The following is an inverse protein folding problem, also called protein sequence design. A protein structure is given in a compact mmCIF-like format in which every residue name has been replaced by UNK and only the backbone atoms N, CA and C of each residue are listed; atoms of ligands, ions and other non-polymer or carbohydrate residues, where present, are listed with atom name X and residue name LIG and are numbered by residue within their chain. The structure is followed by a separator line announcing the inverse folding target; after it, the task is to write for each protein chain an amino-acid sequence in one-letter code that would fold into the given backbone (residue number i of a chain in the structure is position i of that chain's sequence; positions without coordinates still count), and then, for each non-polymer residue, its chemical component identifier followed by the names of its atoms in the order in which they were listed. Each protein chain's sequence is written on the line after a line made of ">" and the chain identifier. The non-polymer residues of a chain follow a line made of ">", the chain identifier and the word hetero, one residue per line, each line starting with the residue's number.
data_IF_472333382060
#
_entry.id   IF_472333382060
#
_cell.length_a   1.000
_cell.length_b   1.000
_cell.length_c   1.000
_cell.angle_alpha   90.00
_cell.angle_beta   90.00
_cell.angle_gamma   90.00
#
_symmetry.space_group_name_H-M   'P 1'
#
loop_
_entity.id
_entity.type
_entity.pdbx_description
1 polymer ?
#
# COMPACT_ATOMS: atom_id res chain seq x y z
N UNK A 1 -13.17 19.42 5.27
CA UNK A 1 -11.51 19.07 5.60
C UNK A 1 -11.57 18.41 6.81
N UNK A 2 -11.13 16.74 7.17
CA UNK A 2 -10.90 15.93 8.23
C UNK A 2 -9.36 16.14 8.49
N UNK A 3 -9.31 15.90 9.57
CA UNK A 3 -7.99 16.28 10.15
C UNK A 3 -6.95 14.39 9.36
N UNK A 4 -6.12 14.80 8.90
CA UNK A 4 -5.78 13.20 9.13
C UNK A 4 -5.35 12.63 10.12
N UNK A 5 -5.80 11.20 10.23
CA UNK A 5 -5.46 10.66 10.96
C UNK A 5 -3.87 10.51 11.66
N UNK A 6 -2.94 10.66 10.87
CA UNK A 6 -1.44 10.86 10.94
C UNK A 6 -1.12 12.52 10.96
N UNK A 7 -1.28 12.85 11.88
CA UNK A 7 -0.77 14.73 11.61
C UNK A 7 0.70 14.92 11.13
N UNK A 8 1.57 13.89 11.11
CA UNK A 8 2.70 14.06 11.38
C UNK A 8 3.28 13.32 9.84
N UNK A 9 2.41 12.80 9.05
CA UNK A 9 2.96 12.68 7.88
C UNK A 9 1.68 13.70 6.87
N UNK A 10 2.94 13.46 5.43
CA UNK A 10 2.23 14.43 4.56
C UNK A 10 0.51 14.04 3.81
N UNK A 11 -0.30 14.68 3.61
CA UNK A 11 -1.85 14.42 3.12
C UNK A 11 -1.64 13.26 2.03
N UNK A 12 -1.09 13.82 1.52
CA UNK A 12 -0.51 12.80 -0.05
C UNK A 12 -0.05 11.56 0.04
N UNK A 13 0.51 10.89 1.07
CA UNK A 13 1.27 9.85 1.49
C UNK A 13 0.83 8.81 1.77
N UNK A 14 -0.72 9.34 2.48
CA UNK A 14 -1.68 8.10 3.29
C UNK A 14 -3.20 8.49 2.13
N UNK A 15 -2.67 8.84 1.28
CA UNK A 15 -4.37 9.02 0.56
C UNK A 15 -4.98 7.95 0.43
N UNK A 16 -3.88 7.15 -0.67
CA UNK A 16 -4.18 5.11 -0.67
C UNK A 16 -4.40 4.81 0.00
N UNK A 17 -3.69 4.79 1.59
CA UNK A 17 -4.33 4.16 2.12
C UNK A 17 -5.81 4.77 3.05
N UNK A 18 -5.87 5.87 2.89
CA UNK A 18 -7.38 5.99 3.15
C UNK A 18 -8.41 5.81 2.05
N UNK A 19 -8.22 5.93 0.88
CA UNK A 19 -8.78 4.83 -0.05
C UNK A 19 -8.83 3.87 0.42
N UNK A 20 -8.46 2.78 0.41
CA UNK A 20 -8.74 1.65 0.76
C UNK A 20 -9.06 1.06 1.95
N UNK A 21 -8.79 2.47 2.93
CA UNK A 21 -9.09 2.56 4.56
C UNK A 21 -11.12 2.23 4.41
N UNK A 22 -11.58 3.04 3.31
CA UNK A 22 -12.84 3.69 3.40
C UNK A 22 -13.85 2.21 2.94
N UNK A 23 -13.44 1.45 1.93
CA UNK A 23 -13.72 0.19 1.47
C UNK A 23 -13.72 -0.54 2.31
N UNK A 24 -12.11 -0.84 3.00
CA UNK A 24 -12.18 -2.68 3.50
C UNK A 24 -12.92 -2.12 5.15
N UNK A 25 -13.55 -0.56 5.66
CA UNK A 25 -14.69 -0.55 6.43
C UNK A 25 -15.57 -0.66 6.88
N UNK A 26 -16.26 -0.05 5.25
CA UNK A 26 -17.37 -1.09 4.93
C UNK A 26 -17.46 -2.23 4.51
N UNK A 27 -16.76 -2.91 3.94
CA UNK A 27 -16.37 -4.57 4.02
C UNK A 27 -16.51 -5.06 5.16
N UNK A 28 -16.20 -4.62 6.53
CA UNK A 28 -15.89 -5.17 7.91
C UNK A 28 -17.54 -4.79 8.47
N UNK A 29 -18.25 -3.76 8.49
CA UNK A 29 -19.44 -3.25 8.65
C UNK A 29 -20.46 -4.50 8.02
N UNK A 30 -20.44 -4.78 7.06
CA UNK A 30 -20.92 -5.57 6.36
C UNK A 30 -20.49 -7.11 7.01
N UNK A 31 -19.40 -7.42 7.06
CA UNK A 31 -19.12 -8.49 7.71
C UNK A 31 -19.80 -8.76 9.30
N UNK A 32 -19.49 -7.98 10.04
CA UNK A 32 -19.99 -8.17 11.48
C UNK A 32 -21.92 -7.99 11.10
N UNK A 33 -21.78 -7.42 10.66
CA UNK A 33 -23.63 -7.62 10.19
C UNK A 33 -24.31 -9.02 9.73
N UNK A 34 -23.42 -9.22 9.01
CA UNK A 34 -23.84 -10.43 7.98
C UNK A 34 -23.49 -11.73 9.22
N UNK A 35 -22.30 -11.38 10.49
CA UNK A 35 -22.24 -12.66 11.07
C UNK A 35 -23.27 -12.23 11.96
N UNK A 36 -23.41 -11.25 12.70
CA UNK A 36 -24.81 -11.61 13.84
C UNK A 36 -25.88 -11.84 13.38
N UNK A 37 -26.20 -11.89 12.03
CA UNK A 37 -27.70 -12.74 11.20
C UNK A 37 -27.35 -13.48 11.26
N UNK A 38 -25.75 -14.20 10.93
CA UNK A 38 -25.67 -15.63 10.44
C UNK A 38 -25.69 -16.52 12.00
N UNK A 39 -25.24 -15.60 13.02
CA UNK A 39 -25.15 -16.23 14.52
C UNK A 39 -26.36 -16.29 15.14
N UNK A 40 -27.49 -15.18 14.82
CA UNK A 40 -28.69 -15.13 15.56
C UNK A 40 -29.50 -16.53 14.86
N UNK A 41 -29.52 -16.75 13.11
CA UNK A 41 -30.51 -17.83 12.95
C UNK A 41 -29.56 -19.15 13.32
N UNK A 42 -28.41 -19.12 13.01
CA UNK A 42 -27.89 -20.46 13.48
C UNK A 42 -28.27 -21.16 15.15
N UNK A 43 -28.36 -19.94 16.11
CA UNK A 43 -28.65 -20.21 17.18
C UNK A 43 -30.21 -20.26 17.63
N UNK A 44 -30.86 -19.99 16.54
CA UNK A 44 -32.49 -20.24 16.63
C UNK A 44 -32.56 -22.07 16.07
N UNK A 45 -31.94 -22.09 14.59
CA UNK A 45 -32.23 -23.28 14.48
C UNK A 45 -31.19 -24.25 14.95
N UNK A 46 -30.42 -24.36 15.57
CA UNK A 46 -29.52 -25.22 16.13
C UNK A 46 -30.18 -25.31 17.94
N UNK A 47 -30.50 -24.50 18.58
CA UNK A 47 -31.22 -24.79 20.27
C UNK A 47 -32.41 -25.46 20.11
N UNK A 48 -33.14 -25.47 18.58
CA UNK A 48 -34.45 -26.40 18.90
C UNK A 48 -33.84 -28.10 18.94
N UNK A 49 -32.39 -28.29 18.55
CA UNK A 49 -32.21 -29.60 17.98
C UNK A 49 -30.62 -30.13 18.49
N UNK A 50 -30.35 -29.41 19.30
CA UNK A 50 -28.96 -30.28 19.54
C UNK A 50 -28.34 -29.87 21.24
N UNK A 51 -27.61 -30.58 21.88
CA UNK A 51 -27.37 -30.39 23.34
C UNK A 51 -26.98 -28.59 23.70
N UNK A 52 -27.68 -28.04 24.66
CA UNK A 52 -27.19 -27.02 24.75
C UNK A 52 -25.91 -26.14 24.99
N UNK A 53 -25.48 -26.76 25.17
CA UNK A 53 -23.56 -26.62 24.92
C UNK A 53 -22.65 -26.75 23.96
N UNK A 54 -23.55 -27.43 23.01
CA UNK A 54 -22.74 -27.38 21.53
C UNK A 54 -23.21 -26.18 20.78
N UNK A 55 -24.18 -26.43 20.86
CA UNK A 55 -24.98 -24.85 20.18
C UNK A 55 -24.34 -23.18 19.50
N UNK A 56 -24.24 -22.53 20.44
CA UNK A 56 -22.91 -21.69 20.93
C UNK A 56 -21.94 -21.58 20.30
N UNK A 57 -20.74 -22.50 20.41
CA UNK A 57 -19.79 -23.00 19.91
C UNK A 57 -20.28 -23.21 17.88
N UNK A 58 -21.12 -23.65 17.95
CA UNK A 58 -21.50 -24.16 16.23
C UNK A 58 -22.06 -23.00 15.39
N UNK A 59 -22.97 -22.24 16.27
CA UNK A 59 -22.62 -20.90 15.64
C UNK A 59 -22.21 -19.61 15.54
N UNK A 60 -20.96 -20.05 16.63
CA UNK A 60 -20.08 -18.94 16.63
C UNK A 60 -18.98 -19.01 15.43
N UNK A 61 -19.22 -20.14 14.88
CA UNK A 61 -17.91 -20.76 14.26
C UNK A 61 -18.92 -20.66 12.91
N UNK A 62 -19.64 -20.45 12.87
CA UNK A 62 -20.17 -20.21 11.20
C UNK A 62 -20.40 -18.90 11.20
N UNK A 63 -21.08 -18.34 12.39
CA UNK A 63 -20.94 -16.53 12.36
C UNK A 63 -19.29 -16.31 12.04
N UNK A 64 -18.51 -16.66 12.71
CA UNK A 64 -17.24 -16.31 12.28
C UNK A 64 -16.90 -16.97 10.71
N UNK A 65 -17.17 -17.76 9.95
CA UNK A 65 -16.72 -18.28 8.73
C UNK A 65 -17.50 -17.12 8.02
N UNK A 66 -18.36 -16.75 8.27
CA UNK A 66 -19.49 -16.47 7.02
C UNK A 66 -19.13 -14.96 7.32
N UNK A 67 -18.75 -14.10 8.64
CA UNK A 67 -18.18 -13.04 9.06
C UNK A 67 -16.78 -12.78 8.28
N UNK A 68 -15.97 -13.55 7.91
CA UNK A 68 -14.85 -13.62 7.07
C UNK A 68 -15.11 -13.42 5.55
N UNK A 69 -15.99 -14.68 5.14
CA UNK A 69 -16.01 -14.67 3.83
C UNK A 69 -16.68 -13.93 2.93
N UNK A 70 -18.30 -13.81 3.60
CA UNK A 70 -19.03 -12.50 2.99
C UNK A 70 -18.53 -11.02 2.83
N UNK A 71 -17.67 -10.90 3.84
CA UNK A 71 -16.98 -9.30 2.69
C UNK A 71 -16.00 -9.60 2.12
N UNK A 72 -15.14 -10.23 2.07
CA UNK A 72 -13.96 -10.71 1.30
C UNK A 72 -14.73 -10.94 -0.31
N UNK A 73 -15.95 -11.45 -0.27
CA UNK A 73 -16.74 -11.77 -1.90
C UNK A 73 -17.05 -10.43 -1.92
N UNK A 74 -17.39 -9.42 -1.04
CA UNK A 74 -18.48 -8.69 -1.54
C UNK A 74 -17.34 -7.07 -2.20
N UNK A 75 -16.00 -7.65 -1.52
CA UNK A 75 -15.13 -6.37 -1.99
C UNK A 75 -15.14 -6.50 -3.37
N UNK A 76 -15.43 -5.39 -4.57
CA UNK A 76 -14.75 -5.64 -5.90
C UNK A 76 -14.04 -6.06 -6.62
N UNK A 77 -14.01 -7.06 -7.86
CA UNK A 77 -13.03 -7.77 -8.45
C UNK A 77 -11.96 -6.44 -8.87
N UNK A 78 -12.58 -5.64 -9.23
CA UNK A 78 -11.06 -4.45 -9.58
C UNK A 78 -10.55 -3.98 -8.26
N UNK A 79 -11.16 -3.68 -7.38
CA UNK A 79 -10.45 -3.24 -6.11
C UNK A 79 -9.77 -4.10 -5.55
N UNK A 80 -10.00 -5.53 -5.14
CA UNK A 80 -9.23 -6.31 -5.11
C UNK A 80 -8.08 -6.32 -5.56
N UNK A 81 -7.94 -6.54 -7.09
CA UNK A 81 -6.66 -6.46 -7.96
C UNK A 81 -5.75 -5.14 -7.69
N UNK A 82 -6.53 -4.73 -7.39
CA UNK A 82 -6.03 -2.66 -7.09
C UNK A 82 -5.09 -2.86 -5.72
N UNK A 83 -5.48 -3.46 -4.52
CA UNK A 83 -5.13 -3.69 -3.20
C UNK A 83 -4.02 -4.99 -2.98
N UNK A 84 -4.14 -6.00 -4.26
CA UNK A 84 -3.24 -6.81 -4.62
C UNK A 84 -1.34 -6.27 -4.96
N UNK A 85 -1.86 -5.75 -6.18
CA UNK A 85 -0.82 -4.87 -7.11
C UNK A 85 -0.25 -4.04 -5.88
N UNK A 86 -1.13 -3.19 -5.14
CA UNK A 86 -0.24 -2.12 -3.99
C UNK A 86 0.35 -2.76 -3.15
N UNK A 87 -0.11 -4.13 -2.96
CA UNK A 87 0.35 -4.85 -1.40
C UNK A 87 1.50 -5.31 -1.85
N UNK A 88 1.39 -5.92 -2.99
CA UNK A 88 2.63 -6.79 -4.09
C UNK A 88 4.33 -5.82 -4.05
N UNK A 89 3.68 -4.61 -4.48
CA UNK A 89 4.75 -3.30 -4.37
C UNK A 89 4.90 -2.72 -3.15
N UNK A 90 4.11 -2.34 -2.63
CA UNK A 90 4.66 -2.55 -1.28
C UNK A 90 5.81 -3.25 -0.60
N UNK A 91 5.23 -4.79 -0.32
CA UNK A 91 6.27 -6.00 -0.23
C UNK A 91 7.48 -5.93 -0.36
N UNK A 92 7.78 -5.65 -2.16
CA UNK A 92 8.69 -5.52 -2.90
C UNK A 92 9.84 -4.54 -2.53
N UNK A 93 9.39 -3.11 -2.03
CA UNK A 93 9.88 -2.32 -1.75
C UNK A 93 10.00 -2.42 -0.21
N UNK A 94 9.41 -3.05 0.64
CA UNK A 94 9.80 -3.52 2.02
C UNK A 94 11.17 -4.57 2.26
N UNK A 95 10.66 -5.16 1.17
CA UNK A 95 11.86 -6.55 1.04
C UNK A 95 13.67 -5.92 0.61
N UNK A 96 13.34 -5.18 -0.28
CA UNK A 96 14.73 -4.59 -0.73
C UNK A 96 15.12 -3.71 0.67
N UNK A 97 14.42 -2.87 1.21
CA UNK A 97 15.06 -2.29 1.90
C UNK A 97 15.59 -3.40 3.66
N UNK A 98 15.03 -4.49 3.43
CA UNK A 98 15.28 -5.40 4.58
C UNK A 98 16.65 -5.58 3.93
N UNK A 99 16.89 -6.23 2.77
CA UNK A 99 18.21 -6.54 2.24
C UNK A 99 19.25 -5.90 2.33
N UNK A 100 18.86 -4.54 2.00
CA UNK A 100 20.04 -3.04 1.74
C UNK A 100 20.30 -3.08 3.03
N UNK A 101 19.68 -2.53 4.04
CA UNK A 101 19.87 -2.17 5.84
C UNK A 101 19.94 -3.41 6.70
N UNK A 102 19.55 -4.51 6.99
CA UNK A 102 19.50 -5.46 7.36
C UNK A 102 18.35 -5.41 8.70
N UNK A 103 17.53 -4.60 8.28
CA UNK A 103 16.75 -4.24 9.59
C UNK A 103 14.98 -4.01 8.98
N UNK A 104 14.33 -4.05 9.75
CA UNK A 104 13.03 -3.24 9.14
C UNK A 104 13.33 -2.35 9.11
N UNK A 105 11.92 -1.95 8.38
CA UNK A 105 11.61 -0.31 7.89
C UNK A 105 11.04 0.67 9.19
N UNK A 106 11.53 1.28 9.21
CA UNK A 106 10.82 2.02 10.74
C UNK A 106 9.79 2.99 10.25
N UNK A 107 8.82 2.88 11.43
CA UNK A 107 7.64 3.39 10.78
C UNK A 107 6.61 4.57 11.53
N UNK A 108 7.25 4.49 12.69
CA UNK A 108 7.02 6.04 13.64
C UNK A 108 8.27 7.15 13.37
N UNK A 109 7.28 8.82 13.36
CA UNK A 109 8.05 9.73 12.77
C UNK A 109 9.82 9.06 13.81
N UNK A 110 10.00 9.13 15.12
CA UNK A 110 10.87 9.24 16.24
C UNK A 110 11.97 7.95 15.99
N UNK A 111 11.34 7.19 15.12
CA UNK A 111 12.16 5.59 14.86
C UNK A 111 12.98 6.30 13.16
N UNK A 112 12.21 6.80 12.61
CA UNK A 112 12.77 7.39 11.31
C UNK A 112 14.01 8.17 11.60
N UNK A 113 13.47 9.31 12.47
CA UNK A 113 14.66 10.32 12.83
C UNK A 113 15.91 9.61 13.45
N UNK A 114 15.76 8.35 14.13
CA UNK A 114 17.38 7.69 14.82
C UNK A 114 17.74 7.35 13.47
N UNK A 115 16.71 6.56 12.93
CA UNK A 115 17.63 5.84 11.95
C UNK A 115 17.97 6.64 10.94
N UNK A 116 17.73 7.88 10.65
CA UNK A 116 18.71 8.69 10.03
C UNK A 116 19.75 9.30 9.98
N UNK A 117 19.83 9.48 11.10
CA UNK A 117 20.73 9.83 12.45
C UNK A 117 22.19 8.96 12.68
N UNK A 118 21.66 7.33 12.68
CA UNK A 118 22.65 6.38 12.68
C UNK A 118 22.96 6.03 11.45
N UNK A 119 22.20 6.13 9.62
CA UNK A 119 23.28 5.77 8.80
C UNK A 119 23.07 7.63 7.81
N UNK A 120 24.07 7.53 7.65
CA UNK A 120 24.55 8.43 6.91
C UNK A 120 24.85 8.48 5.60
N UNK A 121 24.57 9.48 5.05
CA UNK A 121 24.50 9.46 3.57
C UNK A 121 25.81 8.72 2.75
N UNK A 122 25.50 7.75 2.53
CA UNK A 122 26.00 6.40 1.38
C UNK A 122 25.90 6.62 0.11
N UNK A 123 26.74 6.07 -0.91
CA UNK A 123 25.75 4.86 -2.27
C UNK A 123 25.33 4.20 -2.04
N UNK A 124 25.53 3.64 -1.14
CA UNK A 124 24.54 2.19 -0.40
C UNK A 124 23.15 3.01 -0.11
N UNK A 125 23.53 3.63 1.27
CA UNK A 125 22.37 4.33 2.05
C UNK A 125 21.58 5.42 1.16
N UNK A 126 21.14 5.76 0.12
CA UNK A 126 20.84 6.74 -0.31
C UNK A 126 19.53 6.76 -0.59
N UNK A 127 19.07 5.58 -1.35
CA UNK A 127 17.81 5.58 -1.55
C UNK A 127 17.34 5.10 -0.42
N UNK A 128 17.53 4.66 0.66
CA UNK A 128 16.50 3.79 1.57
C UNK A 128 16.07 5.21 2.53
N UNK A 129 17.54 5.94 2.54
CA UNK A 129 17.07 7.80 3.34
C UNK A 129 16.76 8.31 2.27
N UNK A 130 16.49 8.61 0.68
CA UNK A 130 15.69 8.92 0.36
C UNK A 130 13.87 9.00 0.93
N UNK A 131 13.55 7.30 0.36
CA UNK A 131 12.44 6.86 1.09
C UNK A 131 11.51 7.81 2.51
N UNK A 132 12.83 7.31 3.43
CA UNK A 132 12.66 7.64 4.66
C UNK A 132 12.49 8.99 5.00
N UNK A 133 13.05 10.45 4.50
CA UNK A 133 13.21 11.48 4.38
C UNK A 133 11.51 11.83 3.58
N UNK A 134 11.40 11.38 2.16
CA UNK A 134 9.58 11.95 1.63
C UNK A 134 8.74 11.28 2.98
N UNK A 135 8.89 9.97 3.74
CA UNK A 135 8.27 9.50 3.80
C UNK A 135 7.70 10.32 5.51
N UNK A 136 8.38 11.23 6.24
CA UNK A 136 8.41 12.42 6.99
C UNK A 136 8.29 13.31 6.37
N UNK A 137 8.04 13.64 5.21
CA UNK A 137 7.82 15.26 4.68
C UNK A 137 8.80 16.19 4.43
N UNK A 138 10.47 15.75 4.53
CA UNK A 138 11.52 16.47 4.39
C UNK A 138 11.53 16.03 3.44
N UNK A 139 10.80 16.45 1.98
CA UNK A 139 10.89 16.26 0.88
C UNK A 139 12.25 16.94 0.20
N UNK A 140 12.78 18.42 1.00
CA UNK A 140 13.55 18.52 -0.35
C UNK A 140 14.99 17.92 0.14
N UNK A 141 15.57 17.57 1.25
CA UNK A 141 16.25 17.10 1.70
C UNK A 141 16.51 15.59 0.47
N UNK A 142 15.33 15.00 0.69
CA UNK A 142 14.88 13.61 0.17
C UNK A 142 15.36 13.97 -1.54
N UNK A 143 14.88 14.84 -2.23
CA UNK A 143 15.62 15.74 -3.59
C UNK A 143 16.49 15.74 -3.65
N UNK A 144 17.54 16.55 -2.68
CA UNK A 144 18.95 16.66 -2.49
C UNK A 144 19.65 15.53 -2.61
N UNK A 145 19.91 14.38 -1.48
CA UNK A 145 19.87 13.17 -1.29
C UNK A 145 19.65 12.34 -2.37
N UNK A 146 18.40 12.39 -3.51
CA UNK A 146 18.72 11.52 -4.80
C UNK A 146 18.86 12.48 -6.12
N UNK A 147 19.22 13.99 -6.12
CA UNK A 147 20.39 14.61 -7.18
C UNK A 147 21.54 14.05 -6.58
N UNK A 148 22.42 13.72 -5.47
CA UNK A 148 23.67 13.50 -5.28
C UNK A 148 24.29 12.52 -5.79
N UNK A 149 23.70 11.36 -6.32
CA UNK A 149 23.99 9.72 -7.11
C UNK A 149 22.93 9.59 -8.58
N UNK A 150 23.91 8.52 -9.02
CA UNK A 150 23.02 8.27 -10.06
C UNK A 150 22.94 6.61 -10.18
N UNK A 151 22.53 6.08 -10.77
CA UNK A 151 21.91 4.16 -10.30
C UNK A 151 23.25 3.63 -11.11
N UNK A 152 23.84 2.72 -10.70
CA UNK A 152 25.09 2.16 -11.61
C UNK A 152 24.27 0.81 -12.39
N UNK A 153 23.15 0.51 -11.87
CA UNK A 153 22.75 -0.92 -12.34
C UNK A 153 21.27 -0.43 -13.36
N UNK A 154 20.69 -0.82 -13.93
CA UNK A 154 19.46 -0.83 -14.25
C UNK A 154 18.22 -1.24 -13.53
N UNK A 155 18.66 -1.86 -12.68
CA UNK A 155 17.90 -1.72 -11.24
C UNK A 155 17.54 -0.69 -10.85
N UNK A 156 18.57 -0.37 -10.16
CA UNK A 156 19.20 1.39 -9.62
C UNK A 156 18.17 2.11 -10.34
N UNK A 157 18.72 2.59 -11.51
CA UNK A 157 17.77 3.18 -12.25
C UNK A 157 16.22 3.22 -12.29
N UNK A 158 15.94 2.41 -12.55
CA UNK A 158 14.53 2.14 -12.55
C UNK A 158 14.22 2.52 -10.56
N UNK A 159 14.84 1.83 -9.83
CA UNK A 159 14.18 2.29 -8.51
C UNK A 159 14.44 3.92 -8.23
N UNK A 160 15.65 4.45 -8.85
CA UNK A 160 15.34 6.19 -8.89
C UNK A 160 14.48 7.01 -9.62
N UNK A 161 13.77 6.07 -10.60
CA UNK A 161 12.87 6.98 -11.41
C UNK A 161 11.65 6.43 -10.56
N UNK A 162 11.11 5.70 -10.09
CA UNK A 162 10.23 5.12 -9.32
C UNK A 162 10.24 6.50 -7.84
N UNK A 163 11.22 6.07 -7.03
CA UNK A 163 11.20 7.58 -6.23
C UNK A 163 11.43 9.00 -6.69
N UNK A 164 12.26 9.47 -7.66
CA UNK A 164 11.73 10.54 -8.37
C UNK A 164 10.09 11.07 -8.42
N UNK A 165 9.68 9.87 -9.08
CA UNK A 165 8.01 10.35 -9.32
C UNK A 165 7.31 10.36 -7.57
N UNK A 166 7.79 9.54 -6.83
CA UNK A 166 7.17 9.16 -5.76
C UNK A 166 7.41 11.13 -4.96
N UNK A 167 8.80 11.44 -4.57
CA UNK A 167 9.09 12.37 -4.30
C UNK A 167 8.30 13.86 -5.07
N UNK A 168 8.80 13.89 -6.21
CA UNK A 168 7.89 14.74 -6.80
C UNK A 168 6.22 14.57 -7.01
N UNK A 169 5.59 13.70 -6.90
CA UNK A 169 4.11 13.55 -6.21
C UNK A 169 3.98 14.19 -4.90
N UNK A 170 5.06 13.59 -3.47
CA UNK A 170 4.64 14.61 -2.48
C UNK A 170 4.86 16.11 -2.44
N UNK A 171 5.93 16.66 -3.62
CA UNK A 171 5.83 18.14 -3.82
C UNK A 171 4.79 18.95 -4.62
N UNK A 172 4.00 17.86 -5.15
CA UNK A 172 3.15 18.46 -5.81
C UNK A 172 3.50 18.31 -7.46
N UNK A 173 4.86 18.19 -8.01
CA UNK A 173 5.42 17.94 -9.38
C UNK A 173 4.13 17.29 -10.55
N UNK A 174 4.71 17.28 -11.62
CA UNK A 174 4.16 16.22 -12.66
C UNK A 174 4.97 14.81 -12.48
N UNK A 175 4.41 14.04 -12.12
CA UNK A 175 4.63 12.41 -12.63
C UNK A 175 5.82 12.66 -14.11
N UNK A 176 6.39 11.88 -13.74
CA UNK A 176 7.54 11.69 -15.07
C UNK A 176 7.25 10.39 -14.96
N UNK A 177 6.31 10.11 -15.67
CA UNK A 177 5.82 8.41 -16.00
C UNK A 177 6.89 7.73 -17.29
N UNK A 178 7.92 8.64 -18.15
CA UNK A 178 8.35 8.54 -19.54
C UNK A 178 9.77 8.12 -18.73
N UNK A 179 10.02 8.50 -17.91
CA UNK A 179 11.35 8.07 -16.96
C UNK A 179 11.24 6.40 -16.14
N UNK A 180 10.12 6.32 -15.72
CA UNK A 180 9.92 4.82 -15.37
C UNK A 180 9.69 3.69 -16.50
N UNK A 181 8.95 4.09 -17.56
CA UNK A 181 8.69 3.11 -18.60
C UNK A 181 10.27 3.03 -19.10
N UNK A 182 10.75 3.87 -19.38
CA UNK A 182 12.13 3.63 -20.14
C UNK A 182 13.39 3.10 -19.32
N UNK A 183 13.24 2.86 -17.77
CA UNK A 183 13.79 2.04 -17.15
C UNK A 183 13.41 0.72 -17.34
N UNK A 184 12.32 1.04 -16.99
CA UNK A 184 11.83 -0.51 -17.24
C UNK A 184 12.03 -1.71 -18.00
N UNK A 185 12.12 -0.73 -19.47
CA UNK A 185 12.32 -1.71 -20.87
C UNK A 185 13.81 -2.16 -20.82
N UNK A 186 14.62 -1.39 -19.76
CA UNK A 186 15.63 -2.27 -19.88
C UNK A 186 16.37 -3.38 -19.18
N UNK A 187 15.19 -3.58 -18.40
CA UNK A 187 15.09 -5.14 -17.39
C UNK A 187 14.84 -6.51 -17.95
N UNK A 188 15.61 -7.37 -17.11
CA UNK A 188 14.87 -8.75 -18.08
C UNK A 188 13.45 -9.08 -17.77
N UNK A 189 12.61 -9.63 -18.54
CA UNK A 189 11.03 -10.12 -19.09
C UNK A 189 10.60 -10.57 -17.73
N UNK A 190 11.26 -11.33 -16.93
CA UNK A 190 10.92 -11.89 -16.12
C UNK A 190 11.36 -11.74 -14.66
N UNK A 191 12.15 -10.81 -14.63
CA UNK A 191 12.78 -9.87 -13.26
C UNK A 191 11.65 -9.59 -12.38
N UNK A 192 11.41 -9.67 -11.04
CA UNK A 192 10.28 -8.93 -10.20
C UNK A 192 10.79 -6.96 -10.22
N UNK A 193 11.83 -6.19 -10.76
CA UNK A 193 12.22 -5.61 -10.87
C UNK A 193 11.09 -4.69 -11.82
N UNK A 194 11.40 -5.49 -12.86
CA UNK A 194 10.37 -5.13 -14.50
C UNK A 194 9.30 -5.28 -14.54
N UNK A 195 8.84 -6.46 -13.16
CA UNK A 195 7.15 -6.05 -12.74
C UNK A 195 7.21 -5.36 -11.81
N UNK A 196 7.80 -4.58 -11.38
CA UNK A 196 7.89 -3.36 -9.93
C UNK A 196 7.40 -2.32 -10.58
N UNK A 197 8.54 -2.37 -11.87
CA UNK A 197 8.49 -1.26 -12.94
C UNK A 197 7.14 -1.00 -13.73
N UNK A 198 6.35 -2.23 -13.85
CA UNK A 198 5.43 -2.47 -14.91
C UNK A 198 4.32 -1.98 -13.56
N UNK A 199 4.46 -1.92 -12.78
CA UNK A 199 3.12 -1.39 -11.57
C UNK A 199 3.46 -0.09 -10.92
N UNK A 200 4.35 0.48 -10.56
CA UNK A 200 4.81 1.47 -10.42
C UNK A 200 3.72 2.95 -11.54
N UNK A 201 4.00 3.00 -12.58
CA UNK A 201 3.45 3.55 -13.32
C UNK A 201 1.44 3.52 -12.82
N UNK A 202 0.95 2.32 -12.88
CA UNK A 202 0.03 3.00 -12.33
C UNK A 202 -0.35 2.48 -11.15
N UNK A 203 0.39 2.77 -10.34
CA UNK A 203 0.57 3.12 -8.83
C UNK A 203 0.29 4.76 -8.87
N UNK A 204 1.23 5.25 -9.60
CA UNK A 204 1.45 7.51 -9.80
C UNK A 204 0.22 7.41 -10.50
N UNK A 205 -0.86 6.64 -11.26
CA UNK A 205 -1.97 7.17 -12.28
C UNK A 205 -3.12 6.84 -11.04
N UNK A 206 -3.28 5.97 -10.14
CA UNK A 206 -3.70 5.95 -8.78
C UNK A 206 -3.44 7.23 -8.05
N UNK A 207 -2.56 7.47 -7.61
CA UNK A 207 -2.01 8.68 -6.51
C UNK A 207 -2.35 9.98 -7.28
N UNK A 208 -2.33 10.08 -8.89
CA UNK A 208 -2.52 10.99 -8.95
C UNK A 208 -4.53 11.24 -9.48
N UNK A 209 -5.12 10.60 -9.24
CA UNK A 209 -6.54 10.20 -9.17
C UNK A 209 -7.04 10.45 -8.10
N UNK A 210 -6.51 10.20 -6.97
CA UNK A 210 -6.54 10.01 -5.43
C UNK A 210 -6.39 11.67 -5.13
N UNK A 211 -5.88 12.45 -5.39
CA UNK A 211 -5.62 13.89 -5.66
C UNK A 211 -7.02 14.41 -5.39
N UNK A 212 -8.12 13.71 -6.13
CA UNK A 212 -9.07 14.75 -6.44
C UNK A 212 -10.52 13.96 -5.71
N UNK A 213 -10.40 13.09 -4.46
CA UNK A 213 -10.67 12.33 -3.34
C UNK A 213 -12.13 12.88 -2.34
N UNK A 214 -12.54 13.55 -3.17
CA UNK A 214 -13.98 13.57 -2.37
C UNK A 214 -14.53 13.52 -4.12
N UNK A 215 -14.74 12.19 -4.15
CA UNK A 215 -15.70 11.54 -5.34
C UNK A 215 -15.24 10.21 -6.42
N UNK A 216 -14.32 10.49 -6.94
CA UNK A 216 -13.22 9.85 -8.42
C UNK A 216 -13.19 8.15 -7.86
N UNK A 217 -14.78 7.48 -8.25
CA UNK A 217 -14.24 6.35 -8.00
C UNK A 217 -13.23 5.23 -8.83
N UNK A 218 -12.80 5.93 -9.71
CA UNK A 218 -12.33 5.20 -10.78
C UNK A 218 -10.72 4.71 -10.46
N UNK A 219 -10.25 5.83 -9.21
CA UNK A 219 -8.65 5.64 -8.78
C UNK A 219 -8.13 4.63 -8.77
N UNK A 220 -8.74 3.37 -9.11
CA UNK A 220 -8.45 1.91 -8.59
C UNK A 220 -8.14 1.51 -10.19
N UNK A 221 -8.57 1.57 -11.04
CA UNK A 221 -8.51 1.02 -12.53
C UNK A 221 -7.13 1.13 -13.01
N UNK A 222 -6.55 1.87 -12.85
CA UNK A 222 -4.60 1.59 -13.31
C UNK A 222 -4.10 0.71 -12.82
N UNK A 223 -4.71 0.49 -11.58
CA UNK A 223 -3.85 -0.69 -10.10
C UNK A 223 -4.70 -1.78 -10.55
N UNK A 224 -6.20 -2.21 -11.15
CA UNK A 224 -6.73 -3.49 -11.58
C UNK A 224 -6.33 -3.54 -12.55
N UNK A 225 -5.83 -2.98 -13.64
CA UNK A 225 -5.48 -3.31 -15.23
C UNK A 225 -4.49 -4.15 -15.27
N UNK A 226 -3.36 -3.81 -13.74
CA UNK A 226 -1.75 -4.34 -13.60
C UNK A 226 -1.75 -5.98 -13.20
N UNK A 227 -1.19 -7.24 -13.62
CA UNK A 227 -1.11 -8.09 -12.58
C UNK A 227 0.09 -8.28 -12.14
N UNK A 228 0.26 -8.17 -10.88
CA UNK A 228 1.68 -8.54 -9.68
C UNK A 228 1.56 -9.64 -10.14
#
# INVERSE_FOLDING_TARGET
>A
MTSSPFPEYPDRSTALVRGFRLTIRRARLLGALVAVVAGASGGIVIGGRGPLLVAPLVAATFAAVVGMCVPAASVPRPLRRAYEAYSWLGRWEIDRFVERTGGPVPVRHGDIEAWLASHPSTPEMRLPRVELLAFIGRVDEAREELAAGAGETPEDVLEEAIMADYVGWLAGDPTDRLAIEAATARLPAESDDRRAGEVAPALARARARARYVDGDEDWTESLAAVRP
#
